data_IF_729336320396
#
_entry.id   IF_729336320396
#
_cell.length_a   1.000
_cell.length_b   1.000
_cell.length_c   1.000
_cell.angle_alpha   90.00
_cell.angle_beta   90.00
_cell.angle_gamma   90.00
#
_symmetry.space_group_name_H-M   'P 1'
#
loop_
_entity.id
_entity.type
_entity.pdbx_description
1 polymer ?
#
# COMPACT_ATOMS: atom_id res chain seq x y z
N UNK A 1 15.50 16.13 3.54
CA UNK A 1 17.02 16.00 3.53
C UNK A 1 17.31 16.74 4.86
N UNK A 2 18.19 15.98 5.90
CA UNK A 2 18.95 15.94 6.58
C UNK A 2 20.04 16.25 6.51
N UNK A 3 21.02 18.07 6.48
CA UNK A 3 22.15 18.18 6.11
C UNK A 3 23.03 17.97 7.68
N UNK A 4 23.43 16.84 7.53
CA UNK A 4 24.75 16.62 9.04
C UNK A 4 25.74 16.34 8.46
N UNK A 5 26.95 17.57 8.67
CA UNK A 5 28.25 17.45 8.76
C UNK A 5 28.70 16.61 6.83
N UNK A 6 28.62 17.29 6.00
CA UNK A 6 28.83 17.22 4.38
C UNK A 6 28.99 15.95 3.66
N UNK A 7 27.77 15.03 4.33
CA UNK A 7 27.95 13.96 4.16
C UNK A 7 26.24 13.98 3.47
N UNK A 8 25.63 14.16 2.02
CA UNK A 8 24.27 13.87 2.15
C UNK A 8 23.87 12.88 2.37
N UNK A 9 23.03 12.38 3.84
CA UNK A 9 22.06 11.35 4.35
C UNK A 9 20.61 11.05 3.39
N UNK A 10 20.44 10.29 2.77
CA UNK A 10 19.28 10.20 2.52
C UNK A 10 18.29 9.30 3.20
N UNK A 11 17.52 10.03 3.87
CA UNK A 11 16.33 8.71 4.55
C UNK A 11 15.60 7.77 3.71
N UNK A 12 15.27 6.79 3.47
CA UNK A 12 14.28 5.80 2.62
C UNK A 12 13.16 6.30 3.23
N UNK A 13 12.34 6.30 1.92
CA UNK A 13 10.78 6.81 2.57
C UNK A 13 9.84 5.34 2.31
N UNK A 14 8.99 5.21 3.44
CA UNK A 14 8.13 4.28 3.33
C UNK A 14 6.47 4.57 3.60
N UNK A 15 5.66 3.97 2.69
CA UNK A 15 3.88 4.74 3.25
C UNK A 15 3.46 3.28 3.27
N UNK A 16 1.94 3.80 3.65
CA UNK A 16 0.65 2.59 4.26
C UNK A 16 -0.77 3.19 4.08
N UNK A 17 -1.28 2.27 2.96
CA UNK A 17 -2.86 2.81 3.20
C UNK A 17 -3.38 1.23 2.46
N UNK A 18 -4.22 0.86 3.44
CA UNK A 18 -4.47 -0.52 3.92
C UNK A 18 -6.28 -0.59 3.89
N UNK A 19 -7.27 -1.15 3.58
CA UNK A 19 -8.55 -1.01 4.25
C UNK A 19 -8.87 -2.26 4.61
N UNK A 20 -9.50 -2.31 6.14
CA UNK A 20 -10.02 -3.63 6.56
C UNK A 20 -11.20 -3.45 6.96
N UNK A 21 -12.03 -3.78 6.11
CA UNK A 21 -13.69 -3.71 6.56
C UNK A 21 -14.13 -5.21 7.01
N UNK A 22 -15.34 -4.92 7.81
CA UNK A 22 -16.01 -5.98 8.31
C UNK A 22 -17.10 -6.62 8.00
N UNK A 23 -18.02 -5.56 6.64
CA UNK A 23 -18.35 -6.41 6.18
C UNK A 23 -17.81 -5.59 4.34
N UNK A 24 -18.30 -6.76 3.60
CA UNK A 24 -17.25 -6.39 2.66
C UNK A 24 -18.25 -5.72 1.56
N UNK A 25 -18.23 -4.63 0.91
CA UNK A 25 -18.49 -4.29 -0.54
C UNK A 25 -17.80 -3.97 -1.52
N UNK A 26 -17.86 -4.64 -2.53
CA UNK A 26 -17.42 -4.76 -3.82
C UNK A 26 -16.72 -3.26 -4.30
N UNK A 27 -17.91 -2.70 -4.44
CA UNK A 27 -17.58 -1.24 -5.05
C UNK A 27 -16.61 -0.49 -4.30
N UNK A 28 -16.76 -0.31 -2.68
CA UNK A 28 -15.96 0.35 -2.02
C UNK A 28 -14.69 -0.45 -2.43
N UNK A 29 -14.37 -1.66 -2.40
CA UNK A 29 -13.31 -2.50 -2.36
C UNK A 29 -12.33 -1.97 -3.86
N UNK A 30 -12.95 -1.77 -4.68
CA UNK A 30 -12.87 -1.26 -6.41
C UNK A 30 -12.57 0.19 -6.33
N UNK A 31 -13.32 0.55 -5.73
CA UNK A 31 -12.97 2.72 -5.09
C UNK A 31 -12.11 2.45 -4.68
N UNK A 32 -11.47 2.35 -3.61
CA UNK A 32 -10.28 2.05 -2.47
C UNK A 32 -9.19 1.80 -3.29
N UNK A 33 -8.82 0.56 -3.83
CA UNK A 33 -8.19 0.28 -4.64
C UNK A 33 -7.82 1.10 -6.02
N UNK A 34 -8.85 1.46 -6.80
CA UNK A 34 -8.72 2.16 -8.06
C UNK A 34 -7.95 3.63 -7.66
N UNK A 35 -8.56 4.29 -6.57
CA UNK A 35 -7.91 5.48 -6.08
C UNK A 35 -6.31 5.51 -5.92
N UNK A 36 -6.23 4.31 -5.37
CA UNK A 36 -4.58 4.06 -4.82
C UNK A 36 -4.12 4.22 -6.39
N UNK A 37 -4.24 3.27 -7.29
CA UNK A 37 -3.76 2.92 -8.33
C UNK A 37 -3.62 4.36 -9.19
N UNK A 38 -4.59 5.22 -9.65
CA UNK A 38 -4.92 6.31 -10.39
C UNK A 38 -3.23 7.11 -9.70
N UNK A 39 -3.46 6.98 -7.95
CA UNK A 39 -1.88 7.78 -7.60
C UNK A 39 -0.44 7.12 -8.13
N UNK A 40 -0.76 6.32 -8.18
CA UNK A 40 0.37 4.96 -8.58
C UNK A 40 0.76 5.43 -9.73
N UNK A 41 0.06 5.35 -11.25
CA UNK A 41 -0.02 5.35 -12.18
C UNK A 41 0.61 6.89 -12.86
N UNK A 42 0.08 7.95 -11.43
CA UNK A 42 1.67 9.58 -12.10
C UNK A 42 2.58 9.11 -12.50
N UNK A 43 3.39 8.24 -11.25
CA UNK A 43 4.24 8.14 -11.12
C UNK A 43 5.75 7.20 -12.01
N UNK A 44 4.75 5.98 -11.66
CA UNK A 44 5.35 4.74 -12.57
C UNK A 44 3.84 3.30 -12.44
N UNK A 45 3.97 3.03 -14.22
CA UNK A 45 2.32 1.86 -13.99
C UNK A 45 2.87 0.83 -13.23
N UNK A 46 3.92 0.82 -12.70
CA UNK A 46 4.68 -0.63 -11.81
C UNK A 46 4.20 -0.54 -10.25
N UNK A 47 4.13 0.78 -10.38
CA UNK A 47 4.22 0.86 -8.17
C UNK A 47 2.90 0.38 -7.93
N UNK A 48 1.77 0.43 -8.20
CA UNK A 48 0.53 -0.46 -8.00
C UNK A 48 0.25 -1.85 -8.17
N UNK A 49 0.78 -2.55 -9.08
CA UNK A 49 1.19 -3.68 -8.89
C UNK A 49 2.15 -4.64 -8.36
N UNK A 50 3.42 -3.60 -7.64
CA UNK A 50 4.22 -3.93 -7.16
C UNK A 50 3.62 -3.98 -5.42
N UNK A 51 3.31 -2.77 -5.55
CA UNK A 51 3.56 -2.40 -3.98
C UNK A 51 1.58 -2.76 -3.06
N UNK A 52 0.88 -3.21 -4.38
CA UNK A 52 -0.17 -3.74 -3.39
C UNK A 52 0.53 -5.30 -3.00
N UNK A 53 0.59 -6.02 -4.14
CA UNK A 53 1.44 -7.49 -3.70
C UNK A 53 1.96 -7.51 -2.29
N UNK A 54 3.08 -6.35 -2.33
CA UNK A 54 3.57 -6.49 -0.86
C UNK A 54 3.15 -6.18 0.26
N UNK A 55 1.56 -5.32 -0.01
CA UNK A 55 0.81 -4.91 1.02
C UNK A 55 0.01 -6.30 1.27
N UNK A 56 -0.21 -7.15 0.81
CA UNK A 56 -1.39 -8.20 0.97
C UNK A 56 0.08 -9.30 1.45
N UNK A 57 1.72 -9.14 1.22
CA UNK A 57 2.00 -9.99 1.53
C UNK A 57 2.74 -9.47 3.40
N UNK A 58 2.26 -8.56 3.72
CA UNK A 58 2.92 -7.76 4.56
C UNK A 58 1.99 -7.65 5.78
N UNK A 59 0.48 -7.57 5.50
CA UNK A 59 -0.26 -7.77 5.72
C UNK A 59 -1.28 -9.25 6.11
N UNK A 60 -0.36 -10.37 5.94
CA UNK A 60 -1.02 -11.54 5.70
C UNK A 60 -0.40 -11.89 7.90
N UNK A 61 -1.66 -12.38 8.44
CA UNK A 61 -1.52 -12.94 9.80
C UNK A 61 -0.87 -14.66 9.36
N UNK A 62 0.22 -15.04 9.40
CA UNK A 62 0.72 -16.23 8.91
C UNK A 62 0.21 -16.92 9.80
N UNK A 63 -0.21 -16.95 10.83
CA UNK A 63 -0.50 -18.03 12.27
C UNK A 63 -2.10 -18.74 11.25
N UNK A 64 -2.76 -17.88 10.96
CA UNK A 64 -4.06 -17.68 10.30
C UNK A 64 -4.36 -18.05 9.15
N UNK A 65 -3.17 -17.49 8.35
CA UNK A 65 -3.63 -17.81 7.08
C UNK A 65 -4.52 -16.90 6.47
N UNK A 66 -4.58 -15.97 6.79
CA UNK A 66 -5.44 -14.78 6.74
C UNK A 66 -5.11 -13.18 6.58
N UNK A 67 -5.23 -12.32 5.64
CA UNK A 67 -5.17 -11.30 5.64
C UNK A 67 -6.03 -10.40 6.51
N UNK A 68 -5.49 -9.21 6.99
CA UNK A 68 -5.82 -8.08 7.99
C UNK A 68 -7.07 -7.54 7.38
N UNK A 69 -7.29 -7.46 6.05
CA UNK A 69 -7.84 -6.72 5.26
C UNK A 69 -7.77 -6.67 3.47
N UNK A 70 -8.46 -6.13 2.94
CA UNK A 70 -8.73 -6.12 1.34
C UNK A 70 -6.95 -5.46 0.84
N UNK A 71 -6.44 -5.49 1.57
CA UNK A 71 -4.92 -4.62 1.36
C UNK A 71 -5.13 -3.25 0.90
N UNK A 72 -4.21 -3.09 -0.18
CA UNK A 72 -3.84 -1.46 -0.13
C UNK A 72 -2.49 -1.18 -1.28
N UNK A 73 -1.81 -0.22 -0.74
CA UNK A 73 -0.49 -0.03 -1.23
C UNK A 73 0.60 0.11 0.39
N UNK A 74 1.53 -0.84 0.19
CA UNK A 74 2.39 -0.71 1.41
C UNK A 74 3.88 -0.92 0.47
N UNK A 75 4.84 -0.08 0.65
CA UNK A 75 6.41 -0.10 0.44
C UNK A 75 6.89 1.09 1.68
N UNK A 76 8.42 0.01 1.53
CA UNK A 76 9.49 0.42 2.60
C UNK A 76 10.59 0.57 1.65
N UNK A 77 12.09 1.41 2.08
CA UNK A 77 13.11 1.32 2.09
C UNK A 77 13.47 2.11 1.02
N UNK A 78 12.49 2.83 0.18
CA UNK A 78 12.61 3.59 -0.75
C UNK A 78 13.95 4.66 -0.55
N UNK A 79 14.74 4.51 -1.71
CA UNK A 79 15.86 6.70 -1.05
C UNK A 79 16.43 6.42 -2.84
N UNK A 80 16.00 5.78 -3.82
CA UNK A 80 16.09 6.19 -5.08
C UNK A 80 17.55 6.17 -5.42
N UNK A 81 18.56 5.01 -4.77
CA UNK A 81 19.44 4.22 -4.64
C UNK A 81 19.27 3.69 -5.79
N UNK A 82 20.11 3.66 -7.33
CA UNK A 82 20.45 2.86 -8.74
C UNK A 82 20.16 1.55 -9.05
N UNK A 83 20.65 0.75 -7.77
CA UNK A 83 20.88 -0.48 -7.41
C UNK A 83 19.83 -1.06 -6.59
N UNK A 84 18.66 -0.34 -6.44
CA UNK A 84 17.51 -0.82 -5.68
C UNK A 84 16.35 -1.05 -6.65
N UNK A 85 15.70 -2.29 -6.43
CA UNK A 85 14.26 -2.47 -7.26
C UNK A 85 13.28 -1.83 -6.61
N UNK A 86 12.02 -1.93 -7.07
CA UNK A 86 10.70 -1.44 -6.35
C UNK A 86 10.50 -2.30 -5.52
N UNK A 87 10.75 -3.47 -5.36
CA UNK A 87 10.54 -4.32 -4.20
C UNK A 87 11.99 -4.55 -3.54
N UNK A 88 12.14 -4.28 -2.23
CA UNK A 88 13.09 -4.42 -0.90
C UNK A 88 12.25 -5.25 -0.09
N UNK A 89 11.77 -6.01 -0.14
CA UNK A 89 11.18 -6.89 1.23
C UNK A 89 12.08 -7.33 1.66
N UNK A 90 11.76 -8.70 2.35
CA UNK A 90 12.68 -9.63 3.07
C UNK A 90 12.55 -10.84 2.70
N UNK A 91 11.42 -11.54 1.74
CA UNK A 91 10.87 -12.37 1.30
C UNK A 91 11.39 -12.50 -0.47
N UNK A 92 12.52 -12.96 -0.91
CA UNK A 92 12.79 -13.26 -2.15
C UNK A 92 12.13 -14.13 -2.60
N UNK A 93 11.16 -15.05 -2.92
CA UNK A 93 9.92 -16.26 -2.76
C UNK A 93 9.05 -15.40 -3.05
N UNK A 94 8.40 -14.00 -2.75
CA UNK A 94 7.07 -13.76 -2.62
C UNK A 94 6.37 -13.52 -3.86
N UNK A 95 5.40 -13.28 -3.64
CA UNK A 95 4.52 -13.18 -4.84
C UNK A 95 5.47 -11.14 -5.72
N UNK A 96 5.10 -10.22 -4.18
CA UNK A 96 5.50 -9.12 -5.18
C UNK A 96 7.21 -9.04 -5.34
N UNK A 97 8.20 -10.41 -5.35
CA UNK A 97 9.33 -9.98 -5.43
C UNK A 97 9.58 -10.67 -7.10
N UNK A 98 8.74 -11.85 -7.18
CA UNK A 98 8.14 -12.73 -8.53
C UNK A 98 7.88 -11.69 -9.18
N UNK A 99 6.94 -10.76 -9.36
CA UNK A 99 6.33 -9.84 -10.33
C UNK A 99 7.66 -8.54 -10.63
N UNK A 100 8.39 -8.34 -9.13
CA UNK A 100 9.36 -6.90 -9.65
C UNK A 100 10.31 -7.80 -10.16
N UNK A 101 10.58 -9.18 -10.27
CA UNK A 101 11.96 -9.69 -11.09
C UNK A 101 11.21 -10.28 -12.52
N UNK A 102 10.16 -10.22 -12.81
CA UNK A 102 9.35 -10.15 -14.17
C UNK A 102 9.49 -9.11 -14.68
N UNK A 103 9.32 -7.86 -14.01
CA UNK A 103 9.87 -6.72 -15.33
C UNK A 103 11.36 -6.59 -15.37
N UNK A 104 12.35 -7.44 -15.26
CA UNK A 104 13.77 -7.32 -15.50
C UNK A 104 13.98 -5.83 -15.25
N UNK A 105 14.58 -4.60 -16.58
CA UNK A 105 14.84 -3.72 -16.48
C UNK A 105 14.11 -2.85 -15.96
N UNK A 106 12.81 -3.06 -16.06
CA UNK A 106 11.54 -1.96 -15.60
C UNK A 106 11.16 -2.14 -14.36
N UNK A 107 11.53 -3.33 -13.72
CA UNK A 107 11.31 -3.72 -12.34
C UNK A 107 12.88 -3.04 -11.32
N UNK A 108 13.63 -2.16 -12.21
CA UNK A 108 14.34 -1.12 -12.17
C UNK A 108 14.46 0.18 -11.73
N UNK A 109 13.39 0.43 -12.63
CA UNK A 109 13.23 1.46 -13.20
C UNK A 109 13.98 2.67 -11.95
N UNK A 110 14.91 3.77 -12.64
CA UNK A 110 15.23 4.54 -11.56
C UNK A 110 14.61 5.67 -11.15
N UNK A 111 14.13 5.60 -9.98
CA UNK A 111 13.51 6.76 -9.60
C UNK A 111 14.56 7.26 -8.31
N UNK A 112 14.46 8.67 -8.39
CA UNK A 112 15.11 9.19 -7.54
C UNK A 112 14.23 9.98 -6.44
N UNK A 113 15.17 10.36 -4.82
CA UNK A 113 14.57 10.63 -4.53
C UNK A 113 13.17 11.65 -4.28
N UNK A 114 13.88 12.55 -5.01
CA UNK A 114 12.24 13.38 -5.12
C UNK A 114 11.70 12.76 -6.00
N UNK A 115 11.65 12.55 -6.73
CA UNK A 115 10.57 11.32 -7.37
C UNK A 115 9.74 10.43 -6.00
N UNK A 116 9.98 9.77 -5.79
CA UNK A 116 9.47 8.91 -4.30
C UNK A 116 8.74 10.27 -3.43
N UNK A 117 9.53 11.40 -3.02
CA UNK A 117 8.71 11.67 -2.38
C UNK A 117 7.64 12.59 -2.95
N UNK A 118 7.65 12.99 -4.05
CA UNK A 118 6.28 13.40 -4.99
C UNK A 118 5.39 12.50 -4.69
N UNK A 119 5.82 10.84 -5.07
CA UNK A 119 4.85 9.65 -5.27
C UNK A 119 4.03 9.50 -3.47
N UNK A 120 5.14 9.70 -2.35
CA UNK A 120 4.43 9.67 -1.27
C UNK A 120 3.42 10.96 -1.05
N UNK A 121 3.62 12.11 -1.30
CA UNK A 121 2.98 13.59 -1.48
C UNK A 121 1.26 12.81 -2.14
N UNK A 122 1.42 12.19 -3.17
CA UNK A 122 0.29 11.78 -4.12
C UNK A 122 -0.49 11.14 -3.58
N UNK A 123 0.54 9.90 -3.19
CA UNK A 123 0.01 8.68 -2.44
C UNK A 123 -0.98 9.43 -1.36
N UNK A 124 -0.13 10.25 -0.08
CA UNK A 124 -1.11 10.15 1.41
C UNK A 124 -1.85 11.41 0.33
N UNK A 125 -2.26 12.38 -0.46
CA UNK A 125 -3.32 12.98 -0.70
C UNK A 125 -4.62 11.87 -1.75
N UNK A 126 -4.36 10.99 -1.89
CA UNK A 126 -5.26 9.57 -2.35
C UNK A 126 -6.35 9.70 -1.25
N UNK A 127 -5.63 9.68 -0.29
CA UNK A 127 -6.83 8.87 1.08
C UNK A 127 -7.60 9.06 1.55
N UNK A 128 -7.45 10.13 1.33
CA UNK A 128 -8.93 11.11 1.81
C UNK A 128 -10.12 10.49 0.54
N UNK A 129 -10.14 10.98 -0.76
CA UNK A 129 -10.80 10.08 -2.15
C UNK A 129 -10.86 9.10 -1.74
N UNK A 130 -10.27 8.23 -1.69
CA UNK A 130 -10.94 6.60 -1.10
C UNK A 130 -11.04 6.37 -0.03
N UNK A 131 -11.42 6.70 1.08
CA UNK A 131 -11.68 6.45 2.55
C UNK A 131 -12.91 7.23 2.62
N UNK A 132 -12.87 8.77 2.49
CA UNK A 132 -13.84 9.46 2.36
C UNK A 132 -15.36 8.72 2.17
N UNK A 133 -15.61 8.83 0.69
CA UNK A 133 -16.89 8.52 -0.14
C UNK A 133 -17.06 6.61 0.88
N UNK A 134 -16.80 6.11 1.08
CA UNK A 134 -16.60 4.56 1.62
C UNK A 134 -17.39 4.80 3.13
N UNK A 135 -16.72 5.66 4.31
CA UNK A 135 -17.09 5.95 5.31
C UNK A 135 -18.44 6.73 5.04
N UNK A 136 -18.55 7.81 4.35
CA UNK A 136 -20.16 8.54 4.00
C UNK A 136 -21.01 7.72 3.61
N UNK A 137 -21.08 6.51 2.38
CA UNK A 137 -22.04 5.67 2.51
C UNK A 137 -22.23 4.29 3.32
N UNK A 138 -21.36 4.44 4.37
CA UNK A 138 -21.45 3.28 5.36
C UNK A 138 -21.90 3.51 7.10
N UNK A 139 -21.84 4.75 7.34
CA UNK A 139 -22.19 5.09 8.76
C UNK A 139 -22.96 5.46 9.42
N UNK A 140 -24.33 5.84 8.45
CA UNK A 140 -25.35 5.53 9.02
C UNK A 140 -26.12 4.38 8.39
N UNK A 141 -25.59 3.52 8.61
CA UNK A 141 -26.58 2.37 7.78
C UNK A 141 -26.71 1.68 9.34
N UNK A 142 -28.32 1.23 9.72
CA UNK A 142 -28.54 0.58 10.63
C UNK A 142 -27.54 -0.84 11.07
N UNK A 143 -27.54 -1.33 11.75
CA UNK A 143 -26.69 -2.48 12.17
C UNK A 143 -27.58 -3.04 13.25
N UNK A 144 -27.01 -4.73 13.36
CA UNK A 144 -27.64 -5.90 14.29
C UNK A 144 -26.77 -6.07 15.47
N UNK A 145 -27.58 -6.33 16.48
CA UNK A 145 -26.15 -6.81 17.20
C UNK A 145 -24.92 -7.68 17.22
N UNK A 146 -25.85 -8.69 16.19
CA UNK A 146 -25.07 -9.69 15.73
C UNK A 146 -24.11 -8.86 14.73
N UNK A 147 -24.05 -8.25 13.72
CA UNK A 147 -23.18 -7.69 13.17
C UNK A 147 -21.95 -6.63 13.91
N UNK A 148 -22.63 -6.11 14.92
CA UNK A 148 -21.30 -5.50 15.83
C UNK A 148 -20.99 -6.45 16.81
N UNK A 149 -20.99 -7.96 17.48
CA UNK A 149 -20.39 -9.36 17.60
C UNK A 149 -19.29 -9.62 16.73
N UNK A 150 -19.53 -9.91 15.30
CA UNK A 150 -18.83 -9.75 14.64
C UNK A 150 -17.54 -9.16 14.49
N UNK A 151 -17.72 -7.66 14.29
CA UNK A 151 -16.88 -6.30 14.29
C UNK A 151 -16.33 -6.65 15.39
N UNK A 152 -16.80 -6.87 16.41
CA UNK A 152 -15.62 -7.03 18.17
C UNK A 152 -14.93 -8.72 17.65
N UNK A 153 -14.88 -9.46 16.86
CA UNK A 153 -14.44 -10.69 16.40
C UNK A 153 -13.27 -10.35 15.36
N UNK A 154 -14.12 -9.63 14.78
CA UNK A 154 -12.85 -9.40 13.98
C UNK A 154 -11.76 -8.06 14.18
N UNK A 155 -11.84 -7.27 15.11
CA UNK A 155 -11.04 -6.56 16.15
C UNK A 155 -10.02 -7.49 16.39
N UNK A 156 -10.25 -8.31 17.39
CA UNK A 156 -9.08 -9.27 17.83
C UNK A 156 -8.37 -10.33 16.47
N UNK A 157 -8.46 -9.59 15.46
CA UNK A 157 -7.71 -10.19 14.70
C UNK A 157 -6.14 -9.49 14.18
#
# INVERSE_FOLDING_TARGET
VVVASGSAFILPIGAVADLAPYYLGEQQCTHFHRTLKDACDKHDPEFYNVFKLWCDEYFLVKHRQECRGVGGIFFDYQDGAPEKSLYVGPDPKSAAAAHCQSLGPKGHQRHTWAQYFAFVQDAGNSFLPSYVPIVEGSHKKPHTEEQRQWQLYRRGR
#
